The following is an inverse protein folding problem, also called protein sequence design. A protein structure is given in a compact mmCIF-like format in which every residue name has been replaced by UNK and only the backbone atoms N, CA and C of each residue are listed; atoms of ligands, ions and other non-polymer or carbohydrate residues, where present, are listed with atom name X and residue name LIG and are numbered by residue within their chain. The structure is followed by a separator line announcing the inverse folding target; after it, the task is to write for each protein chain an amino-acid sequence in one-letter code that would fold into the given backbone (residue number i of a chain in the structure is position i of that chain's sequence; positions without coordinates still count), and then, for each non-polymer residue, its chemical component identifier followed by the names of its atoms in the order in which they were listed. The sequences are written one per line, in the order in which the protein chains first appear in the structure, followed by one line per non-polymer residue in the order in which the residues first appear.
data_IF_526636984833
#
_entry.id   IF_526636984833
#
_cell.length_a   1.000
_cell.length_b   1.000
_cell.length_c   1.000
_cell.angle_alpha   90.00
_cell.angle_beta   90.00
_cell.angle_gamma   90.00
#
_symmetry.space_group_name_H-M   'P 1'
#
loop_
_entity.id
_entity.type
_entity.pdbx_description
1 polymer ?
#
# COMPACT_ATOMS: atom_id res chain seq x y z
N UNK A 1 -36.27 16.62 -13.18
CA UNK A 1 -35.24 15.91 -13.51
C UNK A 1 -34.08 16.31 -13.46
N UNK A 2 -33.63 16.00 -12.31
CA UNK A 2 -31.88 16.36 -11.79
C UNK A 2 -30.93 15.92 -13.05
N UNK A 3 -30.25 17.11 -13.36
CA UNK A 3 -28.74 16.20 -14.15
C UNK A 3 -27.65 15.69 -12.94
N UNK A 4 -27.69 13.76 -13.47
CA UNK A 4 -26.64 13.29 -12.91
C UNK A 4 -25.44 14.50 -12.56
N UNK A 5 -25.07 13.64 -11.55
CA UNK A 5 -23.66 14.71 -11.02
C UNK A 5 -22.38 13.97 -11.94
N UNK A 6 -22.18 14.62 -12.52
CA UNK A 6 -21.23 14.04 -13.43
C UNK A 6 -19.82 13.81 -12.40
N UNK A 7 -19.31 12.49 -12.54
CA UNK A 7 -17.97 12.23 -11.94
C UNK A 7 -17.14 13.15 -12.35
N UNK A 8 -16.19 13.21 -11.62
CA UNK A 8 -14.91 13.73 -11.19
C UNK A 8 -13.87 13.04 -12.11
N UNK A 9 -12.73 13.50 -12.73
CA UNK A 9 -12.20 12.75 -13.02
C UNK A 9 -11.32 11.95 -11.73
N UNK A 10 -10.83 11.85 -11.09
CA UNK A 10 -10.90 10.82 -9.56
C UNK A 10 -11.66 9.56 -9.64
N UNK A 11 -12.83 10.26 -9.52
CA UNK A 11 -14.26 8.85 -9.10
C UNK A 11 -13.94 8.00 -10.15
N UNK A 12 -13.55 8.46 -11.69
CA UNK A 12 -13.89 7.60 -12.88
C UNK A 12 -12.54 7.23 -13.21
N UNK A 13 -11.16 7.43 -12.68
CA UNK A 13 -9.99 6.86 -12.41
C UNK A 13 -10.13 5.34 -11.57
N UNK A 14 -10.71 5.74 -10.18
CA UNK A 14 -10.99 4.32 -9.46
C UNK A 14 -12.19 3.54 -9.77
N UNK A 15 -13.11 4.19 -10.56
CA UNK A 15 -14.19 3.35 -11.01
C UNK A 15 -13.47 2.85 -12.28
N UNK A 16 -12.73 2.96 -13.36
CA UNK A 16 -12.75 2.40 -14.17
C UNK A 16 -11.30 0.81 -13.59
N UNK A 17 -10.10 1.46 -13.14
CA UNK A 17 -9.12 0.79 -12.19
C UNK A 17 -10.17 -0.67 -11.64
N UNK A 18 -10.44 -0.64 -10.73
CA UNK A 18 -11.58 -1.22 -9.79
C UNK A 18 -12.02 -2.52 -11.26
N UNK A 19 -12.43 -1.89 -12.10
CA UNK A 19 -13.16 -2.57 -13.29
C UNK A 19 -11.93 -3.75 -13.99
N UNK A 20 -10.53 -3.20 -13.71
CA UNK A 20 -9.62 -4.05 -14.25
C UNK A 20 -8.66 -4.94 -13.60
N UNK A 21 -9.31 -5.08 -12.43
CA UNK A 21 -8.96 -6.08 -11.38
C UNK A 21 -8.86 -7.41 -11.91
N UNK A 22 -7.34 -8.06 -11.87
CA UNK A 22 -7.24 -9.59 -12.75
C UNK A 22 -6.97 -9.39 -14.34
N UNK A 23 -6.59 -7.98 -14.34
CA UNK A 23 -6.81 -7.86 -16.20
C UNK A 23 -5.02 -7.32 -15.82
N UNK A 24 -4.09 -7.64 -16.96
CA UNK A 24 -2.84 -7.11 -17.58
C UNK A 24 -3.21 -5.73 -18.65
N UNK A 25 -3.16 -4.38 -17.97
CA UNK A 25 -3.37 -3.25 -18.83
C UNK A 25 -2.14 -2.74 -19.46
N UNK A 26 -2.10 -2.60 -20.99
CA UNK A 26 -0.88 -2.46 -21.70
C UNK A 26 -0.23 -3.81 -21.58
N UNK A 27 1.38 -3.40 -21.37
CA UNK A 27 2.39 -3.99 -21.69
C UNK A 27 2.80 -5.31 -20.03
N UNK A 28 1.83 -4.79 -19.17
CA UNK A 28 2.05 -5.66 -17.83
C UNK A 28 2.76 -4.14 -17.10
N UNK A 29 3.16 -2.96 -17.33
CA UNK A 29 3.99 -2.00 -16.47
C UNK A 29 3.33 -1.31 -15.49
N UNK A 30 3.48 -0.68 -14.40
CA UNK A 30 2.85 -0.10 -13.28
C UNK A 30 2.34 1.46 -13.96
N UNK A 31 3.56 1.75 -14.63
CA UNK A 31 3.09 2.94 -15.79
C UNK A 31 2.20 2.73 -16.68
N UNK A 32 1.78 1.74 -17.07
CA UNK A 32 0.54 1.70 -18.02
C UNK A 32 -0.80 1.98 -17.61
N UNK A 33 -0.72 1.15 -16.21
CA UNK A 33 -1.95 1.23 -15.31
C UNK A 33 -2.17 2.77 -15.47
N UNK A 34 -1.64 3.61 -14.63
CA UNK A 34 -2.09 4.81 -14.48
C UNK A 34 -2.74 6.05 -15.28
N UNK A 35 -1.91 5.76 -16.78
CA UNK A 35 -1.81 5.99 -18.46
C UNK A 35 -3.04 5.63 -18.55
N UNK A 36 -3.44 4.56 -18.68
CA UNK A 36 -4.65 4.12 -19.14
C UNK A 36 -5.84 4.45 -18.20
N UNK A 37 -5.88 4.84 -16.80
CA UNK A 37 -6.88 5.09 -16.32
C UNK A 37 -7.38 6.76 -16.65
N UNK A 38 -5.84 7.31 -16.22
CA UNK A 38 -5.93 8.94 -16.51
C UNK A 38 -6.96 8.95 -17.55
N UNK A 39 -6.74 8.41 -18.77
CA UNK A 39 -6.88 8.66 -19.88
C UNK A 39 -8.43 8.40 -20.16
N UNK A 40 -8.68 7.35 -19.29
CA UNK A 40 -9.98 6.87 -19.77
C UNK A 40 -11.03 7.76 -18.88
N UNK A 41 -10.43 8.83 -17.67
CA UNK A 41 -10.98 9.61 -17.13
C UNK A 41 -11.41 10.79 -17.95
N UNK A 42 -10.39 10.70 -19.30
CA UNK A 42 -10.13 12.64 -19.87
C UNK A 42 -9.42 13.22 -18.87
N UNK A 43 -8.77 12.95 -18.14
CA UNK A 43 -7.58 13.64 -17.20
C UNK A 43 -6.12 13.13 -18.70
N UNK A 44 -5.70 14.76 -17.93
CA UNK A 44 -3.65 14.82 -18.63
C UNK A 44 -2.93 13.36 -17.98
N UNK A 45 -2.08 12.58 -18.57
CA UNK A 45 -1.32 11.94 -18.50
C UNK A 45 0.01 12.12 -18.08
N UNK A 46 1.04 11.32 -18.03
CA UNK A 46 2.40 11.65 -17.69
C UNK A 46 2.89 11.91 -19.00
N UNK A 47 2.72 11.63 -19.87
CA UNK A 47 2.87 12.01 -21.19
C UNK A 47 2.42 13.25 -21.59
N UNK A 48 1.62 14.07 -21.05
CA UNK A 48 0.81 15.75 -21.37
C UNK A 48 1.85 16.52 -20.35
N UNK A 49 1.82 16.15 -19.41
CA UNK A 49 2.42 16.89 -18.50
C UNK A 49 4.04 17.55 -17.82
N UNK A 50 5.02 16.19 -18.52
CA UNK A 50 6.00 16.52 -18.13
C UNK A 50 6.92 15.80 -18.71
N UNK A 51 8.43 15.55 -18.33
CA UNK A 51 9.60 14.71 -19.28
C UNK A 51 9.15 13.05 -18.77
N UNK A 52 8.81 12.02 -20.20
CA UNK A 52 8.94 10.67 -20.06
C UNK A 52 10.42 10.21 -20.64
N UNK A 53 11.03 9.54 -19.38
CA UNK A 53 12.14 8.78 -19.56
C UNK A 53 11.96 7.80 -18.43
N UNK A 54 12.68 6.55 -18.62
CA UNK A 54 12.97 5.54 -17.67
C UNK A 54 12.77 5.58 -16.48
N UNK A 55 13.37 6.54 -16.01
CA UNK A 55 13.61 6.67 -15.01
C UNK A 55 13.19 8.33 -14.29
N UNK A 56 12.33 8.93 -14.82
CA UNK A 56 12.04 10.06 -14.46
C UNK A 56 11.21 10.57 -13.61
N UNK A 57 11.49 10.72 -12.36
CA UNK A 57 9.60 11.63 -11.34
C UNK A 57 8.78 12.08 -12.41
N UNK A 58 7.49 11.56 -12.63
CA UNK A 58 6.72 11.80 -13.18
C UNK A 58 5.95 12.78 -12.75
N UNK A 59 5.42 13.61 -13.11
CA UNK A 59 3.96 14.46 -13.27
C UNK A 59 2.59 13.74 -13.61
N UNK A 60 1.80 13.01 -12.41
CA UNK A 60 0.59 13.15 -12.90
C UNK A 60 -0.56 13.41 -12.59
N UNK A 61 -0.61 14.90 -12.57
CA UNK A 61 -1.13 15.51 -12.36
C UNK A 61 -1.23 17.12 -11.18
N UNK A 62 -2.11 17.54 -10.27
CA UNK A 62 -1.72 18.58 -9.46
C UNK A 62 -1.28 17.91 -8.13
N UNK A 63 -0.02 18.25 -7.82
CA UNK A 63 0.47 17.47 -6.94
C UNK A 63 0.04 17.83 -5.27
N UNK A 64 -0.27 16.67 -4.74
CA UNK A 64 -0.95 17.19 -2.83
C UNK A 64 -0.27 17.51 -1.90
N UNK A 65 -0.04 18.30 -1.31
CA UNK A 65 1.40 18.45 -0.36
C UNK A 65 0.96 17.77 0.86
N UNK A 66 0.06 16.86 1.26
CA UNK A 66 -0.22 16.04 2.44
C UNK A 66 -1.16 14.73 2.21
N UNK A 67 -0.51 13.62 2.46
CA UNK A 67 -0.88 12.36 2.10
C UNK A 67 -2.56 12.68 2.87
N UNK A 68 -2.77 13.29 3.97
CA UNK A 68 -3.80 13.17 4.40
C UNK A 68 -4.96 13.65 3.49
N UNK A 69 -4.29 14.34 2.39
CA UNK A 69 -5.39 14.49 1.44
C UNK A 69 -6.03 13.70 0.73
N UNK A 70 -5.15 12.73 0.41
CA UNK A 70 -5.43 11.54 -0.49
C UNK A 70 -7.01 10.83 -0.51
N UNK A 71 -7.43 10.99 -2.02
CA UNK A 71 -8.46 10.55 -2.36
C UNK A 71 -8.62 9.52 -3.41
N UNK A 72 -9.76 8.79 -3.26
CA UNK A 72 -10.07 7.42 -4.05
C UNK A 72 -9.94 8.13 -5.34
N UNK A 73 -8.61 7.20 -6.58
CA UNK A 73 -8.47 7.62 -7.80
C UNK A 73 -7.49 8.80 -8.04
N UNK A 74 -6.81 9.01 -6.56
CA UNK A 74 -5.65 9.93 -6.71
C UNK A 74 -4.35 8.97 -7.37
N UNK A 75 -2.75 9.70 -7.98
CA UNK A 75 -2.09 8.70 -8.41
C UNK A 75 -1.15 8.72 -7.42
N UNK A 76 -0.29 7.56 -6.84
CA UNK A 76 0.91 8.04 -6.75
C UNK A 76 2.15 7.35 -7.00
N UNK A 77 3.13 8.53 -6.77
CA UNK A 77 4.56 7.90 -7.68
C UNK A 77 5.25 7.97 -6.71
N UNK A 78 6.07 6.75 -6.28
CA UNK A 78 6.42 5.70 -5.33
C UNK A 78 8.30 5.38 -5.87
N UNK A 79 9.04 5.85 -5.13
CA UNK A 79 10.69 5.90 -5.00
C UNK A 79 10.80 5.56 -3.91
N UNK A 80 11.98 4.22 -4.15
CA UNK A 80 12.79 3.56 -3.04
C UNK A 80 12.17 3.32 -2.06
N UNK A 81 11.00 2.82 -2.11
CA UNK A 81 9.97 2.52 -0.77
C UNK A 81 10.24 1.06 -0.37
N UNK A 82 10.53 1.69 0.68
CA UNK A 82 10.73 -0.27 2.06
C UNK A 82 9.78 -0.25 3.00
N UNK A 83 9.12 -0.90 3.05
CA UNK A 83 8.64 -1.36 4.25
C UNK A 83 8.91 -2.44 4.75
N UNK A 84 9.68 -2.51 6.53
CA UNK A 84 10.13 -3.30 6.81
C UNK A 84 9.04 -3.81 8.25
N UNK A 85 8.88 -5.05 8.37
CA UNK A 85 7.86 -5.23 9.58
C UNK A 85 8.78 -6.18 10.33
N UNK A 86 8.55 -5.84 11.52
CA UNK A 86 9.05 -6.58 12.98
C UNK A 86 8.56 -6.95 13.51
N UNK A 87 8.35 -8.50 14.38
CA UNK A 87 7.33 -9.09 14.65
C UNK A 87 8.03 -9.54 16.00
N UNK A 88 7.83 -9.46 17.01
CA UNK A 88 8.49 -10.14 18.43
C UNK A 88 7.36 -10.88 19.18
N UNK A 89 7.39 -12.12 19.38
CA UNK A 89 6.42 -12.95 19.93
C UNK A 89 7.10 -13.75 21.30
N UNK A 90 6.86 -12.91 21.93
CA UNK A 90 6.92 -13.34 23.69
C UNK A 90 6.17 -14.11 24.39
N UNK A 91 6.47 -15.45 25.07
CA UNK A 91 5.71 -16.33 25.56
C UNK A 91 5.97 -16.23 27.15
N UNK A 92 5.22 -16.09 27.83
CA UNK A 92 5.31 -16.43 29.67
C UNK A 92 4.49 -17.64 30.09
N UNK A 93 5.56 -18.19 29.96
CA UNK A 93 4.79 -19.48 31.45
C UNK A 93 4.51 -19.69 32.74
N UNK A 94 3.38 -20.30 33.84
CA UNK A 94 3.29 -19.80 34.59
C UNK A 94 4.32 -20.25 35.73
N UNK A 95 5.39 -20.46 35.08
CA UNK A 95 6.35 -20.41 36.63
C UNK A 95 7.63 -19.57 36.30
N UNK A 96 6.91 -18.45 35.69
CA UNK A 96 7.83 -16.97 35.59
C UNK A 96 8.65 -17.14 34.02
N UNK A 97 8.81 -18.52 33.30
CA UNK A 97 10.40 -18.77 32.64
C UNK A 97 9.37 -18.12 30.88
N UNK A 98 10.32 -17.65 30.02
CA UNK A 98 9.86 -16.68 29.10
C UNK A 98 10.20 -17.36 27.68
N UNK A 99 10.02 -17.29 26.34
CA UNK A 99 10.22 -18.14 25.42
C UNK A 99 9.93 -16.43 24.65
N UNK A 100 11.02 -15.75 24.20
CA UNK A 100 10.80 -14.73 22.27
C UNK A 100 11.15 -15.62 21.16
N UNK A 101 10.40 -15.50 20.16
CA UNK A 101 10.50 -15.27 18.52
C UNK A 101 10.19 -14.10 17.90
N UNK A 102 11.05 -13.84 17.31
CA UNK A 102 11.28 -12.70 16.60
C UNK A 102 11.28 -13.26 14.62
N UNK A 103 10.46 -12.29 14.45
CA UNK A 103 10.47 -12.24 12.44
C UNK A 103 10.86 -11.29 12.00
N UNK A 104 11.66 -11.02 11.00
CA UNK A 104 11.99 -9.77 9.84
C UNK A 104 11.21 -9.61 8.70
N UNK A 105 10.61 -9.32 7.72
CA UNK A 105 9.93 -8.82 6.47
C UNK A 105 10.03 -7.85 5.76
N UNK A 106 10.87 -7.63 4.83
CA UNK A 106 11.41 -6.51 3.95
C UNK A 106 10.25 -6.69 2.86
N UNK A 107 9.29 -5.91 2.59
CA UNK A 107 8.46 -5.42 1.21
C UNK A 107 9.52 -4.16 0.07
N UNK A 108 9.37 -4.25 -0.82
CA UNK A 108 10.32 -3.15 -1.64
C UNK A 108 9.70 -2.81 -2.76
N UNK A 109 9.68 -1.59 -3.02
CA UNK A 109 9.06 -0.54 -4.97
C UNK A 109 10.56 -0.12 -4.70
N UNK A 110 10.68 -0.06 -5.73
CA UNK A 110 11.55 0.72 -6.66
C UNK A 110 10.90 1.72 -7.06
N UNK A 111 11.14 2.40 -8.59
CA UNK A 111 10.34 3.09 -8.77
C UNK A 111 8.69 2.82 -9.40
N UNK A 112 7.65 2.86 -8.86
CA UNK A 112 6.47 2.39 -9.22
C UNK A 112 5.39 3.14 -9.06
N UNK A 113 4.50 3.56 -9.51
CA UNK A 113 3.14 4.10 -9.95
C UNK A 113 1.76 2.91 -9.36
N UNK A 114 0.79 3.83 -8.37
CA UNK A 114 0.00 3.09 -7.78
C UNK A 114 -1.01 4.09 -7.61
N UNK A 115 -2.42 3.53 -7.83
CA UNK A 115 -3.83 4.38 -7.76
C UNK A 115 -4.35 4.03 -6.91
N UNK A 116 -4.97 5.26 -5.57
CA UNK A 116 -5.59 5.15 -4.94
C UNK A 116 -6.91 4.34 -4.52
N UNK A 117 -7.20 3.78 -3.75
CA UNK A 117 -8.81 2.68 -3.99
C UNK A 117 -9.27 2.74 -2.25
N UNK A 118 -9.26 3.81 -1.88
CA UNK A 118 -9.88 3.76 -0.60
C UNK A 118 -9.14 5.33 0.46
N UNK A 119 -9.94 5.91 1.36
CA UNK A 119 -8.99 6.42 2.55
C UNK A 119 -7.42 6.14 2.95
N UNK A 120 -7.13 6.88 3.29
CA UNK A 120 -5.96 6.92 4.50
C UNK A 120 -6.39 6.20 5.12
N UNK A 121 -5.69 5.53 6.38
CA UNK A 121 -6.69 5.11 7.37
C UNK A 121 -5.94 5.49 8.49
N UNK A 122 -6.36 5.39 9.68
CA UNK A 122 -5.40 5.98 11.51
C UNK A 122 -4.11 5.41 11.61
N UNK A 123 -3.44 4.51 10.84
CA UNK A 123 -1.65 3.75 10.60
C UNK A 123 -1.01 4.55 9.62
N UNK A 124 -1.98 5.27 8.64
CA UNK A 124 -1.39 5.84 7.12
C UNK A 124 -0.95 4.65 6.36
N UNK A 125 -2.06 3.66 6.48
CA UNK A 125 -2.07 2.82 5.36
C UNK A 125 -3.68 3.84 4.14
N UNK A 126 -3.04 3.01 3.32
CA UNK A 126 -3.73 2.85 2.05
C UNK A 126 -4.04 1.79 1.18
N UNK A 127 -4.94 1.34 0.48
CA UNK A 127 -5.59 0.38 -0.16
C UNK A 127 -5.17 1.40 -2.01
N UNK A 128 -4.70 0.31 -2.67
CA UNK A 128 -4.05 0.66 -3.67
C UNK A 128 -4.36 -0.28 -4.97
N UNK A 129 -4.68 0.60 -5.88
CA UNK A 129 -4.99 -0.74 -7.53
C UNK A 129 -3.09 -0.30 -7.85
N UNK A 130 -3.05 -1.84 -8.36
CA UNK A 130 -1.47 -1.93 -8.89
C UNK A 130 -1.02 -2.96 -9.91
N UNK A 131 -0.47 -2.74 -10.55
CA UNK A 131 0.43 -3.85 -11.16
C UNK A 131 1.80 -3.78 -11.43
N UNK A 132 2.66 -4.65 -12.09
CA UNK A 132 4.00 -5.14 -12.44
C UNK A 132 4.28 -4.92 -10.47
N UNK A 133 3.87 -5.80 -9.67
CA UNK A 133 4.06 -6.14 -8.18
C UNK A 133 3.66 -7.30 -7.50
N UNK A 134 4.78 -8.00 -7.21
CA UNK A 134 4.12 -9.50 -6.10
C UNK A 134 2.78 -9.16 -5.59
N UNK A 135 2.30 -10.02 -5.46
CA UNK A 135 2.25 -11.09 -5.46
C UNK A 135 1.94 -11.63 -7.11
N UNK A 136 0.57 -11.25 -7.37
CA UNK A 136 0.55 -11.43 -9.36
C UNK A 136 1.39 -11.02 -10.00
N UNK A 137 2.28 -9.90 -10.19
CA UNK A 137 3.08 -9.95 -11.34
C UNK A 137 2.21 -8.83 -12.24
N UNK A 138 2.02 -9.13 -13.05
CA UNK A 138 1.26 -8.04 -14.25
C UNK A 138 0.17 -7.86 -14.93
N UNK A 139 -0.89 -8.46 -13.51
CA UNK A 139 -1.96 -7.89 -13.72
C UNK A 139 -2.32 -6.86 -12.79
N UNK A 140 -3.27 -6.32 -12.61
CA UNK A 140 -3.88 -5.35 -11.07
C UNK A 140 -4.49 -5.79 -10.48
N UNK A 141 -4.34 -5.21 -9.08
CA UNK A 141 -4.42 -6.20 -8.05
C UNK A 141 -4.62 -5.00 -6.89
N UNK A 142 -5.33 -5.24 -5.99
CA UNK A 142 -5.62 -4.74 -4.27
C UNK A 142 -4.31 -4.88 -3.86
N UNK A 143 -3.74 -3.90 -3.54
CA UNK A 143 -2.58 -3.98 -2.57
C UNK A 143 -2.63 -2.77 -1.42
N UNK A 144 -1.97 -3.22 -0.22
CA UNK A 144 -2.24 -2.30 0.78
C UNK A 144 -0.53 -1.69 1.08
N UNK A 145 -0.94 0.02 0.96
CA UNK A 145 0.37 0.49 1.47
C UNK A 145 0.52 1.33 2.29
N UNK A 146 1.61 1.12 3.31
CA UNK A 146 1.84 1.79 4.57
C UNK A 146 3.08 3.27 3.77
N UNK A 147 2.06 4.27 3.87
CA UNK A 147 2.91 5.42 3.76
C UNK A 147 4.12 6.35 4.91
N UNK A 148 4.01 5.80 5.90
CA UNK A 148 4.90 6.23 7.45
C UNK A 148 5.29 5.29 8.25
N UNK A 149 6.05 5.21 8.93
CA UNK A 149 5.92 4.62 10.34
C UNK A 149 4.30 4.27 11.15
N UNK A 150 4.17 2.79 11.68
CA UNK A 150 3.30 2.57 12.35
C UNK A 150 4.08 2.80 14.02
N UNK A 151 3.23 3.18 14.65
CA UNK A 151 4.07 2.90 16.01
C UNK A 151 3.43 1.30 16.88
N UNK A 152 4.68 0.74 17.78
CA UNK A 152 4.21 -0.62 18.22
C UNK A 152 3.00 -0.95 17.98
N UNK A 153 2.62 -2.01 17.57
CA UNK A 153 1.21 -2.44 18.27
C UNK A 153 0.82 -3.65 19.01
N UNK A 154 1.02 -3.75 20.04
CA UNK A 154 1.03 -4.60 21.31
C UNK A 154 -0.39 -5.44 21.59
N UNK A 155 -0.31 -6.84 21.27
CA UNK A 155 -1.56 -7.66 21.28
C UNK A 155 -1.01 -8.38 22.70
N UNK A 156 -2.04 -8.80 23.57
CA UNK A 156 -2.07 -10.39 24.69
C UNK A 156 -3.01 -10.96 24.48
N UNK A 157 -2.63 -12.13 24.48
CA UNK A 157 -3.54 -13.30 24.52
C UNK A 157 -3.23 -14.12 25.53
N UNK A 158 -3.84 -15.36 25.49
CA UNK A 158 -3.43 -16.40 26.27
C UNK A 158 -3.70 -18.09 25.45
N UNK A 159 -2.79 -18.40 25.48
CA UNK A 159 -2.45 -19.73 24.38
C UNK A 159 -1.93 -21.17 25.04
N UNK A 160 -1.48 -21.84 23.85
CA UNK A 160 -0.39 -23.16 24.18
C UNK A 160 0.48 -22.98 23.73
N UNK A 161 1.73 -23.45 24.50
CA UNK A 161 3.00 -23.46 23.89
C UNK A 161 3.58 -24.26 24.34
N UNK A 162 5.16 -25.45 23.73
CA UNK A 162 5.43 -26.40 24.53
C UNK A 162 6.77 -25.54 25.32
N UNK A 163 6.75 -25.63 26.85
CA UNK A 163 7.72 -25.38 27.61
C UNK A 163 9.00 -25.69 26.88
N UNK A 164 10.00 -24.86 27.02
CA UNK A 164 11.68 -25.49 26.61
C UNK A 164 11.99 -26.49 27.68
N UNK A 165 12.05 -26.52 28.79
CA UNK A 165 12.48 -27.72 29.57
C UNK A 165 11.67 -28.89 29.31
N UNK A 166 10.61 -28.72 30.26
CA UNK A 166 9.80 -29.80 30.39
C UNK A 166 9.46 -30.51 29.16
N UNK A 167 9.67 -30.03 28.43
CA UNK A 167 9.24 -30.16 26.76
C UNK A 167 7.43 -30.48 26.34
N UNK A 168 6.32 -30.12 27.45
CA UNK A 168 4.60 -30.48 27.77
C UNK A 168 4.23 -28.89 27.21
N UNK A 169 3.43 -29.32 26.73
CA UNK A 169 2.37 -28.10 26.19
C UNK A 169 1.74 -27.05 27.26
N UNK A 170 1.96 -26.18 27.34
CA UNK A 170 1.37 -25.38 28.84
C UNK A 170 0.86 -23.88 28.17
N UNK A 171 -0.14 -23.63 29.08
CA UNK A 171 -1.16 -22.79 28.97
C UNK A 171 0.15 -21.02 29.72
N UNK A 172 0.35 -20.68 28.24
CA UNK A 172 0.99 -19.10 28.15
C UNK A 172 0.29 -18.20 27.94
N UNK A 173 0.67 -17.29 28.48
CA UNK A 173 0.36 -15.43 28.13
C UNK A 173 1.52 -15.24 26.94
N UNK A 174 0.35 -14.54 25.70
CA UNK A 174 1.06 -14.10 24.86
C UNK A 174 1.02 -12.80 24.57
N UNK A 175 2.58 -11.83 24.28
CA UNK A 175 2.69 -11.32 24.31
C UNK A 175 2.97 -11.01 22.55
N UNK A 176 2.26 -10.63 21.58
CA UNK A 176 2.82 -10.34 20.34
C UNK A 176 3.03 -8.93 19.98
N UNK A 177 4.33 -8.10 19.84
CA UNK A 177 4.49 -6.59 19.51
C UNK A 177 4.61 -7.19 17.82
N UNK A 178 4.23 -5.99 17.08
CA UNK A 178 4.25 -5.48 15.20
C UNK A 178 5.01 -4.11 15.49
N UNK A 179 5.84 -3.70 14.95
CA UNK A 179 6.69 -2.75 14.32
C UNK A 179 6.50 -2.77 12.81
N UNK A 180 6.24 -1.43 12.38
CA UNK A 180 6.63 -1.31 10.92
C UNK A 180 7.02 -0.25 10.26
N UNK A 181 8.11 -0.18 9.83
CA UNK A 181 9.08 1.15 9.44
C UNK A 181 8.82 1.68 8.14
N UNK A 182 8.86 2.64 7.48
CA UNK A 182 8.57 3.12 6.03
C UNK A 182 9.57 4.21 5.65
N UNK A 183 10.40 3.26 4.71
CA UNK A 183 11.20 4.62 4.00
C UNK A 183 11.21 4.79 2.98
N UNK A 184 11.79 5.69 1.73
CA UNK A 184 11.50 5.87 0.59
C UNK A 184 10.21 7.03 0.71
N UNK A 185 10.27 8.01 -1.05
CA UNK A 185 9.40 8.75 -0.94
C UNK A 185 8.06 8.78 -2.17
N UNK A 186 7.10 9.03 -1.22
CA UNK A 186 5.82 9.03 -2.37
C UNK A 186 5.29 10.53 -2.33
N UNK A 187 4.53 10.74 -3.99
CA UNK A 187 4.36 11.99 -4.07
C UNK A 187 2.59 11.42 -4.98
N UNK A 188 1.83 12.31 -4.23
CA UNK A 188 0.29 12.13 -4.52
C UNK A 188 0.29 13.14 -5.24
N UNK A 189 -0.82 13.16 -6.36
CA UNK A 189 -1.20 13.50 -7.46
C UNK A 189 -2.76 13.36 -7.34
N UNK A 190 -3.65 14.72 -7.80
CA UNK A 190 -4.63 14.92 -8.22
C UNK A 190 -5.20 14.97 -9.55
N UNK A 191 -5.65 13.96 -10.70
CA UNK A 191 -5.78 13.58 -11.78
C UNK A 191 -6.27 15.49 -12.01
N UNK A 192 -5.15 16.23 -12.90
CA UNK A 192 -5.67 17.41 -13.92
C UNK A 192 -6.91 16.79 -14.83
N UNK A 193 -7.72 17.35 -15.40
CA UNK A 193 -9.00 17.26 -16.50
C UNK A 193 -8.15 17.81 -17.27
N UNK A 194 -8.27 17.48 -18.74
CA UNK A 194 -7.80 17.82 -20.16
C UNK A 194 -8.70 19.19 -20.37
#
# INVERSE_FOLDING_TARGET
MGKGATLTPNQKVVVWARGKLGHKIGRGKCWDLGEEALKQAGASTSNDLGPVADDTDYVWGDPISDLSQIEPGDILQIRDHLITTKIKIEYLFKDGSTIVEKDERTAQRGHHTAIVNGKLDANGGVKTLEQHVRPKGDVVQDMYLYTRDVPEVVTKTVGQHKHPRTKQSERVNITKSVTITVTGTIWPYHPKAK
#
